data_IF_293364919554
#
_entry.id   IF_293364919554
#
_cell.length_a   1.000
_cell.length_b   1.000
_cell.length_c   1.000
_cell.angle_alpha   90.00
_cell.angle_beta   90.00
_cell.angle_gamma   90.00
#
_symmetry.space_group_name_H-M   'P 1'
#
loop_
_entity.id
_entity.type
_entity.pdbx_description
1 polymer ?
#
# COMPACT_ATOMS: atom_id res chain seq x y z
N UNK A 1 -3.04 -9.20 9.37
CA UNK A 1 -2.63 -8.21 8.68
C UNK A 1 -3.06 -6.80 9.51
N UNK A 2 -4.61 -6.60 9.92
CA UNK A 2 -4.78 -5.24 10.48
C UNK A 2 -4.06 -5.77 11.84
N UNK A 3 -3.90 -6.01 12.67
CA UNK A 3 -2.75 -6.26 14.16
C UNK A 3 -1.25 -5.82 13.43
N UNK A 4 -1.17 -6.69 12.31
CA UNK A 4 0.83 -5.46 11.96
C UNK A 4 0.33 -4.73 11.55
N UNK A 5 -0.72 -3.62 11.06
CA UNK A 5 -0.73 -2.16 10.55
C UNK A 5 -0.71 -1.81 11.63
N UNK A 6 -1.25 -2.09 12.90
CA UNK A 6 -1.65 -1.15 13.91
C UNK A 6 -0.93 -1.37 14.88
N UNK A 7 0.51 -1.80 14.69
CA UNK A 7 1.61 -2.22 15.94
C UNK A 7 2.56 -1.25 15.26
N UNK A 8 2.76 -0.77 13.43
CA UNK A 8 3.39 -0.10 13.01
C UNK A 8 2.57 1.26 12.89
N UNK A 9 3.25 2.42 13.56
CA UNK A 9 3.03 3.67 14.04
C UNK A 9 2.66 4.23 12.16
N UNK A 10 3.63 4.23 11.51
CA UNK A 10 3.17 4.60 10.11
C UNK A 10 2.29 4.15 9.52
N UNK A 11 2.60 2.84 9.06
CA UNK A 11 1.36 2.07 8.72
C UNK A 11 0.32 2.89 9.27
N UNK A 12 -0.48 2.52 10.44
CA UNK A 12 -1.50 3.16 11.14
C UNK A 12 -2.03 4.25 10.71
N UNK A 13 -0.73 4.94 10.54
CA UNK A 13 -1.03 7.11 10.46
C UNK A 13 -1.82 6.67 8.95
N UNK A 14 -0.96 5.80 7.82
CA UNK A 14 -1.32 6.12 6.66
C UNK A 14 -2.38 5.32 5.71
N UNK A 15 -2.90 3.81 6.74
CA UNK A 15 -4.22 3.36 6.33
C UNK A 15 -5.28 3.29 6.96
N UNK A 16 -6.46 3.29 6.34
CA UNK A 16 -7.75 3.59 7.16
C UNK A 16 -8.73 2.88 6.97
N UNK A 17 -9.00 1.88 5.99
CA UNK A 17 -9.57 0.77 5.68
C UNK A 17 -9.04 -0.36 4.77
N UNK A 18 -9.16 -1.60 5.14
CA UNK A 18 -8.91 -2.50 4.70
C UNK A 18 -10.36 -3.33 3.69
N UNK A 19 -10.41 -3.65 2.23
CA UNK A 19 -10.83 -4.41 1.75
C UNK A 19 -10.85 -5.80 1.54
N UNK A 20 -11.66 -6.72 1.59
CA UNK A 20 -11.51 -7.68 1.10
C UNK A 20 -12.30 -8.68 -0.71
N UNK A 21 -11.42 -8.76 -1.58
CA UNK A 21 -12.37 -8.63 -2.80
C UNK A 21 -12.94 -10.21 -2.49
N UNK A 22 -13.71 -10.26 -3.84
CA UNK A 22 -13.98 -11.90 -3.92
C UNK A 22 -13.34 -13.00 -4.08
N UNK A 23 -11.97 -12.68 -5.10
CA UNK A 23 -10.74 -13.11 -5.09
C UNK A 23 -10.05 -13.63 -4.06
N UNK A 24 -10.62 -13.12 -2.39
CA UNK A 24 -9.98 -13.29 -1.61
C UNK A 24 -8.61 -12.07 -1.39
N UNK A 25 -8.29 -11.55 -2.14
CA UNK A 25 -7.26 -10.37 -1.68
C UNK A 25 -7.44 -9.17 -1.00
N UNK A 26 -6.41 -8.65 -0.62
CA UNK A 26 -6.60 -7.60 -0.13
C UNK A 26 -6.40 -5.95 -0.49
N UNK A 27 -6.99 -4.95 -0.51
CA UNK A 27 -6.69 -3.96 -0.78
C UNK A 27 -6.78 -3.16 0.42
N UNK A 28 -5.91 -2.23 0.35
CA UNK A 28 -5.90 -1.14 1.48
C UNK A 28 -5.75 0.76 0.88
N UNK A 29 -7.17 1.24 1.37
CA UNK A 29 -7.16 2.88 1.23
C UNK A 29 -6.09 3.30 1.99
N UNK A 30 -5.55 4.13 1.66
CA UNK A 30 -4.87 5.19 2.78
C UNK A 30 -5.40 6.67 3.04
N UNK A 31 -4.88 7.23 3.92
CA UNK A 31 -5.80 7.94 4.88
C UNK A 31 -5.34 9.68 3.99
N UNK A 32 -4.05 9.49 3.06
CA UNK A 32 -3.84 10.48 2.41
C UNK A 32 -3.65 10.10 0.83
N UNK A 33 -4.40 10.69 0.00
CA UNK A 33 -4.13 10.65 -1.15
C UNK A 33 -5.84 9.62 -1.74
N UNK A 34 -5.68 9.81 -3.30
CA UNK A 34 -6.92 8.76 -3.66
C UNK A 34 -6.40 7.29 -4.48
N UNK A 35 -4.70 6.76 -3.82
CA UNK A 35 -4.76 5.66 -4.48
C UNK A 35 -4.78 4.50 -4.55
N UNK A 36 -5.48 3.46 -4.97
CA UNK A 36 -5.79 2.28 -4.51
C UNK A 36 -4.94 1.28 -4.28
N UNK A 37 -4.61 0.66 -2.97
CA UNK A 37 -2.70 0.10 -2.63
C UNK A 37 -3.66 -1.84 -3.14
N UNK A 38 -3.23 -2.71 -3.96
CA UNK A 38 -3.11 -3.87 -4.13
C UNK A 38 -2.31 -4.39 -3.33
N UNK A 39 -3.08 -4.82 -2.48
CA UNK A 39 -1.89 -5.54 -1.59
C UNK A 39 -1.95 -7.18 -1.83
N UNK A 40 -2.91 -7.89 -2.67
CA UNK A 40 -2.76 -8.77 -2.83
C UNK A 40 -3.43 -10.05 -1.74
N UNK A 41 -2.70 -11.42 -1.68
CA UNK A 41 -2.36 -12.32 -0.43
C UNK A 41 -1.19 -11.19 0.74
N UNK A 42 -1.44 -12.32 1.98
CA UNK A 42 -0.88 -12.44 2.82
C UNK A 42 0.95 -12.80 3.07
N UNK A 43 1.13 -13.54 1.58
CA UNK A 43 2.28 -13.76 1.23
C UNK A 43 3.54 -12.79 0.92
N UNK A 44 5.06 -12.70 1.98
CA UNK A 44 5.70 -11.91 2.44
C UNK A 44 5.06 -11.08 2.79
N UNK A 45 4.52 -10.45 3.58
CA UNK A 45 4.17 -9.11 3.36
C UNK A 45 4.42 -8.39 4.11
N UNK A 46 6.00 -8.79 5.16
CA UNK A 46 6.97 -7.65 5.59
C UNK A 46 7.53 -6.81 4.82
N UNK A 47 7.46 -7.96 3.87
CA UNK A 47 8.20 -7.11 2.66
C UNK A 47 7.60 -6.15 1.79
N UNK A 48 6.60 -6.45 1.61
CA UNK A 48 5.44 -5.71 0.82
C UNK A 48 4.71 -4.27 1.49
N UNK A 49 5.34 -4.22 2.70
CA UNK A 49 4.94 -3.08 3.43
C UNK A 49 6.50 -2.36 3.94
N UNK A 50 7.57 -2.74 4.02
CA UNK A 50 8.78 -2.34 4.06
C UNK A 50 8.83 -1.32 2.85
N UNK A 51 8.59 -2.37 1.12
CA UNK A 51 8.61 -1.26 0.04
C UNK A 51 7.28 -0.42 0.21
N UNK A 52 6.08 -0.91 0.61
CA UNK A 52 5.09 0.46 0.97
C UNK A 52 5.49 1.60 1.60
N UNK A 53 6.60 1.32 2.36
CA UNK A 53 7.44 2.54 3.80
C UNK A 53 8.00 3.31 2.75
N UNK A 54 9.10 2.42 1.97
CA UNK A 54 10.27 2.72 0.96
C UNK A 54 9.86 3.94 0.08
N UNK A 55 8.62 3.14 -0.61
CA UNK A 55 7.79 3.83 -1.69
C UNK A 55 7.21 5.97 -1.07
N UNK A 56 6.82 5.15 0.69
CA UNK A 56 6.16 6.81 0.67
C UNK A 56 7.34 7.51 0.84
N UNK A 57 8.25 6.62 1.85
CA UNK A 57 9.42 7.68 2.04
C UNK A 57 10.14 8.41 0.86
N UNK A 58 10.53 7.78 0.01
CA UNK A 58 11.47 8.25 -0.87
C UNK A 58 10.99 8.41 -2.36
N UNK A 59 9.78 7.85 -2.96
CA UNK A 59 8.77 8.01 -4.27
C UNK A 59 8.14 8.68 -4.32
N UNK A 60 6.75 9.01 -2.99
CA UNK A 60 6.03 10.01 -2.74
C UNK A 60 6.61 11.39 -2.53
N UNK A 61 7.57 11.63 -2.10
CA UNK A 61 8.68 13.00 -1.31
C UNK A 61 8.97 13.95 -3.04
N UNK A 62 9.10 13.20 -3.85
CA UNK A 62 9.27 13.50 -5.37
C UNK A 62 8.31 13.90 -6.75
N UNK A 63 7.36 13.15 -6.37
CA UNK A 63 6.21 12.70 -7.19
C UNK A 63 5.01 13.55 -6.90
N UNK A 64 4.52 13.76 -5.31
CA UNK A 64 3.12 14.10 -5.03
C UNK A 64 2.41 12.99 -4.82
N UNK A 65 1.26 13.76 -4.18
CA UNK A 65 0.29 12.37 -3.37
C UNK A 65 -0.92 12.08 -4.26
N UNK A 66 -1.30 13.45 -5.49
CA UNK A 66 -2.26 12.52 -6.65
C UNK A 66 -1.43 12.31 -7.75
N UNK A 67 -0.34 11.86 -7.91
CA UNK A 67 -0.23 11.07 -9.55
C UNK A 67 -0.39 10.03 -9.13
N UNK A 68 -0.66 9.14 -8.63
CA UNK A 68 -1.32 7.80 -8.78
C UNK A 68 -2.31 7.35 -8.46
N UNK A 69 -2.89 6.72 -8.98
CA UNK A 69 -4.49 6.26 -9.06
C UNK A 69 -4.22 4.65 -8.68
N UNK A 70 -3.10 3.75 -8.80
CA UNK A 70 -2.99 2.91 -7.79
C UNK A 70 -1.43 2.53 -7.70
N UNK A 71 -1.24 1.69 -6.72
CA UNK A 71 -0.04 0.98 -5.86
C UNK A 71 -0.33 -0.07 -5.94
N UNK A 72 0.63 -1.12 -6.64
CA UNK A 72 0.66 -2.26 -6.96
C UNK A 72 1.67 -2.95 -6.28
N UNK A 73 1.26 -4.35 -4.87
CA UNK A 73 2.13 -4.99 -3.89
C UNK A 73 2.10 -5.88 -4.78
N UNK A 74 1.36 -6.78 -5.15
CA UNK A 74 1.55 -8.26 -5.67
C UNK A 74 2.61 -8.34 -6.35
N UNK A 75 3.84 -7.89 -6.76
CA UNK A 75 4.96 -8.54 -7.26
C UNK A 75 5.90 -8.38 -6.11
N UNK A 76 6.57 -9.06 -6.13
CA UNK A 76 7.88 -9.40 -4.70
C UNK A 76 9.11 -8.27 -4.98
N UNK A 77 9.38 -7.96 -6.68
CA UNK A 77 10.31 -7.20 -6.62
C UNK A 77 10.26 -5.74 -6.65
N UNK A 78 9.21 -5.37 -7.08
CA UNK A 78 8.90 -3.83 -7.61
C UNK A 78 7.71 -3.19 -6.83
N UNK A 79 7.64 -2.13 -6.89
CA UNK A 79 5.77 -1.22 -6.75
C UNK A 79 5.65 -0.63 -8.08
N UNK A 80 4.47 -1.34 -8.58
CA UNK A 80 4.06 -1.10 -9.85
C UNK A 80 3.03 0.28 -9.59
N UNK A 81 3.16 1.00 -10.05
CA UNK A 81 2.33 2.33 -10.20
C UNK A 81 1.41 2.71 -11.30
N UNK A 82 -0.01 2.62 -11.35
CA UNK A 82 -0.49 3.18 -12.66
C UNK A 82 -0.92 4.66 -12.33
N UNK A 83 -0.28 5.49 -13.48
CA UNK A 83 -0.95 6.88 -13.47
C UNK A 83 -2.38 6.96 -13.85
N UNK A 84 -2.73 8.33 -13.17
CA UNK A 84 -3.91 8.79 -13.42
C UNK A 84 -4.19 9.02 -14.97
#
# INVERSE_FOLDING_TARGET
LAFYINDDEFLKAQIEQIYVTESKEFELIPKVGRQLILFGGIENMEKKFNNLIAFYKKGMKNNGWTKYKTINLKFENQVVCAKK
#
